data_IF_310705800008
#
_entry.id   IF_310705800008
#
_cell.length_a   1.000
_cell.length_b   1.000
_cell.length_c   1.000
_cell.angle_alpha   90.00
_cell.angle_beta   90.00
_cell.angle_gamma   90.00
#
_symmetry.space_group_name_H-M   'P 1'
#
loop_
_entity.id
_entity.type
_entity.pdbx_description
1 polymer ?
#
# COMPACT_ATOMS: atom_id res chain seq x y z
N UNK A 1 6.62 17.64 3.27
CA UNK A 1 6.47 18.37 2.27
C UNK A 1 4.70 19.05 2.13
N UNK A 2 4.74 20.04 1.65
CA UNK A 2 3.31 20.28 0.51
C UNK A 2 3.01 19.84 -0.18
N UNK A 3 2.01 19.25 -1.01
CA UNK A 3 1.56 19.15 -2.60
C UNK A 3 0.70 19.83 -3.12
N UNK A 4 0.83 20.92 -3.97
CA UNK A 4 -0.22 21.37 -4.83
C UNK A 4 -0.14 21.12 -6.16
N UNK A 5 -1.26 21.50 -7.14
CA UNK A 5 -1.63 21.75 -7.94
C UNK A 5 -1.46 23.31 -8.64
N UNK A 6 -0.34 23.42 -9.76
CA UNK A 6 -0.03 24.90 -10.10
C UNK A 6 0.22 25.11 -11.08
N UNK A 7 0.18 26.12 -12.70
CA UNK A 7 0.17 26.51 -13.62
C UNK A 7 2.00 27.24 -13.13
N UNK A 8 2.60 27.15 -12.33
CA UNK A 8 4.19 27.54 -11.51
C UNK A 8 4.53 29.06 -11.70
N UNK A 9 3.52 29.76 -12.07
CA UNK A 9 3.68 31.63 -12.23
C UNK A 9 3.24 32.12 -10.80
N UNK A 10 4.05 32.54 -10.38
CA UNK A 10 3.73 34.03 -9.76
C UNK A 10 3.51 33.73 -8.03
N UNK A 11 4.00 32.75 -7.50
CA UNK A 11 3.68 31.90 -6.16
C UNK A 11 5.49 32.03 -5.34
N UNK A 12 5.09 32.50 -4.17
CA UNK A 12 6.19 32.14 -3.20
C UNK A 12 6.14 30.62 -3.04
N UNK A 13 6.39 29.70 -3.38
CA UNK A 13 6.59 28.58 -3.35
C UNK A 13 7.56 27.53 -2.52
N UNK A 14 7.55 27.75 -0.85
CA UNK A 14 8.90 27.27 -0.29
C UNK A 14 8.36 25.87 0.30
N UNK A 15 9.76 24.58 0.58
CA UNK A 15 9.90 23.59 0.74
C UNK A 15 8.10 22.87 0.17
N UNK A 16 7.98 23.01 -1.30
CA UNK A 16 6.83 22.35 -1.94
C UNK A 16 6.70 21.96 -2.91
N UNK A 17 6.05 20.48 -3.36
CA UNK A 17 5.93 19.97 -4.24
C UNK A 17 5.02 20.34 -4.98
N UNK A 18 5.11 21.01 -6.73
CA UNK A 18 4.29 21.73 -8.03
C UNK A 18 3.87 20.59 -8.58
N UNK A 19 2.48 20.17 -8.55
CA UNK A 19 2.06 19.61 -10.26
C UNK A 19 1.62 20.44 -11.19
N UNK A 20 2.64 20.49 -12.05
CA UNK A 20 1.79 21.47 -13.42
C UNK A 20 1.36 20.63 -14.56
N UNK A 21 -0.24 20.98 -14.53
CA UNK A 21 -0.41 20.00 -15.82
C UNK A 21 0.03 19.88 -17.14
N UNK A 22 0.42 18.87 -17.74
CA UNK A 22 0.64 19.03 -19.38
C UNK A 22 -0.39 18.76 -20.04
N UNK A 23 -0.97 19.87 -20.29
CA UNK A 23 -2.43 20.25 -21.33
C UNK A 23 -2.19 19.50 -22.73
N UNK A 24 -0.87 19.54 -23.07
CA UNK A 24 -0.47 19.52 -24.82
C UNK A 24 -0.01 17.55 -24.57
N UNK A 25 -0.16 16.90 -23.38
CA UNK A 25 0.29 15.16 -23.22
C UNK A 25 -1.04 14.61 -23.42
N UNK A 26 -1.09 13.65 -24.54
CA UNK A 26 -2.47 12.77 -24.75
C UNK A 26 -1.84 11.43 -25.23
N UNK A 27 -1.99 10.49 -24.72
CA UNK A 27 -1.91 9.25 -24.32
C UNK A 27 -3.42 8.43 -24.78
N UNK A 28 -3.51 8.17 -26.38
CA UNK A 28 -4.77 7.41 -26.19
C UNK A 28 -5.72 8.10 -26.31
N UNK A 29 -6.20 9.21 -26.06
CA UNK A 29 -7.16 9.85 -25.51
C UNK A 29 -6.96 10.35 -23.68
N UNK A 30 -6.47 9.63 -23.22
CA UNK A 30 -5.52 9.76 -21.59
C UNK A 30 -4.74 10.88 -21.59
N UNK A 31 -5.10 11.55 -20.78
CA UNK A 31 -4.19 12.99 -20.44
C UNK A 31 -4.12 12.85 -19.11
N UNK A 32 -3.13 12.52 -18.76
CA UNK A 32 -2.11 11.87 -17.25
C UNK A 32 -1.36 12.72 -16.63
N UNK A 33 0.01 13.82 -17.47
CA UNK A 33 0.79 13.79 -17.54
C UNK A 33 0.77 15.21 -16.21
N UNK A 34 1.79 15.25 -15.61
CA UNK A 34 2.25 16.40 -14.88
C UNK A 34 3.72 16.68 -14.96
N UNK A 35 3.92 17.96 -14.84
CA UNK A 35 5.71 17.86 -14.68
C UNK A 35 5.73 18.30 -13.10
N UNK A 36 6.13 17.12 -12.34
CA UNK A 36 6.40 17.68 -10.82
C UNK A 36 7.55 18.31 -10.55
N UNK A 37 7.52 19.50 -10.17
CA UNK A 37 8.76 20.56 -9.87
C UNK A 37 8.83 20.34 -7.83
N UNK A 38 9.76 20.35 -7.55
CA UNK A 38 10.29 20.85 -6.24
C UNK A 38 11.02 21.85 -5.97
N UNK A 39 10.20 22.39 -5.12
CA UNK A 39 11.05 24.12 -4.66
C UNK A 39 11.47 23.76 -3.00
N UNK A 40 12.39 24.94 -3.01
CA UNK A 40 13.59 24.60 -1.99
C UNK A 40 12.95 25.28 -0.45
N UNK A 41 13.81 25.11 0.40
CA UNK A 41 13.31 26.27 1.30
C UNK A 41 13.74 27.93 0.66
N UNK A 42 14.33 28.05 -0.41
CA UNK A 42 14.44 29.50 -0.93
C UNK A 42 13.84 30.10 -1.74
N UNK A 43 12.91 29.28 -2.42
CA UNK A 43 11.51 28.89 -3.38
C UNK A 43 12.14 28.75 -4.90
N UNK A 44 13.44 28.00 -4.95
CA UNK A 44 14.25 27.82 -6.01
C UNK A 44 13.69 26.36 -6.35
N UNK A 45 13.09 26.34 -8.09
CA UNK A 45 13.13 24.89 -8.48
C UNK A 45 14.17 24.18 -9.01
N UNK A 46 14.71 23.29 -7.45
CA UNK A 46 16.15 22.71 -7.55
C UNK A 46 15.97 21.64 -8.44
N UNK A 47 15.06 20.68 -8.26
CA UNK A 47 14.19 19.64 -9.71
C UNK A 47 12.80 19.81 -10.35
N UNK A 48 13.00 19.09 -11.38
CA UNK A 48 12.06 18.50 -12.06
C UNK A 48 11.67 17.33 -13.15
N UNK A 49 10.66 16.67 -12.61
CA UNK A 49 10.31 15.56 -13.95
C UNK A 49 9.07 15.26 -13.92
N UNK A 50 9.05 14.23 -15.11
CA UNK A 50 7.08 13.83 -15.25
C UNK A 50 6.84 12.42 -14.43
N UNK A 51 5.85 13.39 -14.18
CA UNK A 51 4.98 12.21 -13.39
C UNK A 51 3.29 12.06 -14.01
N UNK A 52 3.03 10.62 -14.09
CA UNK A 52 1.30 10.30 -14.16
C UNK A 52 0.62 10.11 -13.39
N UNK A 53 -0.74 10.63 -13.45
CA UNK A 53 -1.54 10.37 -12.56
C UNK A 53 -2.72 9.65 -13.73
N UNK A 54 -3.38 8.52 -12.84
CA UNK A 54 -4.20 8.38 -13.64
C UNK A 54 -5.15 7.81 -12.51
N UNK A 55 -7.03 8.18 -12.77
CA UNK A 55 -7.94 8.39 -12.23
C UNK A 55 -8.99 6.88 -12.70
N UNK A 56 -9.53 5.79 -11.85
CA UNK A 56 -10.18 5.16 -12.35
C UNK A 56 -11.68 5.98 -13.34
N UNK A 57 -11.88 6.76 -12.85
CA UNK A 57 -13.18 7.80 -13.69
C UNK A 57 -13.06 8.17 -15.07
N UNK A 58 -11.48 7.51 -15.52
CA UNK A 58 -11.61 7.65 -16.55
C UNK A 58 -12.05 6.86 -18.17
N UNK A 59 -11.69 5.24 -17.34
CA UNK A 59 -12.20 4.49 -18.20
C UNK A 59 -13.70 4.74 -18.20
N UNK A 60 -14.17 5.09 -17.45
CA UNK A 60 -15.89 5.62 -17.52
C UNK A 60 -16.44 6.52 -18.28
N UNK A 61 -15.44 7.71 -18.22
CA UNK A 61 -16.02 9.00 -19.08
C UNK A 61 -16.35 8.54 -20.38
N UNK A 62 -17.69 9.38 -21.12
CA UNK A 62 -18.06 9.07 -22.40
C UNK A 62 -17.34 9.87 -23.49
N UNK A 63 -16.70 10.56 -22.70
CA UNK A 63 -15.62 11.94 -23.83
C UNK A 63 -14.83 11.15 -24.46
N UNK A 64 -14.25 11.51 -25.84
CA UNK A 64 -13.12 11.01 -26.32
C UNK A 64 -11.87 11.49 -25.23
N UNK A 65 -11.96 12.73 -24.58
CA UNK A 65 -10.98 13.05 -24.33
C UNK A 65 -10.98 12.78 -22.24
N UNK A 66 -9.95 12.22 -22.18
CA UNK A 66 -10.04 12.00 -20.50
C UNK A 66 -9.12 12.78 -19.91
N UNK A 67 -9.43 13.52 -18.97
CA UNK A 67 -8.23 14.87 -18.05
C UNK A 67 -8.33 14.86 -17.06
N UNK A 68 -7.44 13.80 -16.35
CA UNK A 68 -7.49 13.70 -15.02
C UNK A 68 -7.50 15.01 -14.19
N UNK A 69 -6.88 15.97 -14.74
CA UNK A 69 -7.00 17.38 -14.11
C UNK A 69 -8.14 17.75 -13.44
N UNK A 70 -9.48 17.21 -14.32
CA UNK A 70 -10.64 17.84 -13.69
C UNK A 70 -10.73 16.57 -12.57
N UNK A 71 -10.30 16.13 -12.16
CA UNK A 71 -10.80 14.85 -10.69
C UNK A 71 -9.84 14.96 -9.36
N UNK A 72 -8.41 15.90 -9.84
CA UNK A 72 -7.81 16.84 -8.90
C UNK A 72 -7.89 18.02 -8.22
N UNK A 73 -7.41 17.79 -6.78
CA UNK A 73 -8.14 19.00 -6.09
C UNK A 73 -6.86 19.81 -6.11
N UNK A 74 -6.91 20.76 -5.76
CA UNK A 74 -5.33 22.38 -5.89
C UNK A 74 -4.99 21.57 -4.90
N UNK A 75 -5.21 21.16 -4.33
CA UNK A 75 -3.95 20.73 -2.92
C UNK A 75 -4.41 19.31 -2.58
N UNK A 76 -3.07 18.68 -2.63
CA UNK A 76 -3.15 16.84 -2.40
C UNK A 76 -2.21 16.48 -0.98
N UNK A 77 -3.29 16.10 0.05
CA UNK A 77 -2.92 15.56 1.07
C UNK A 77 -3.01 14.58 0.98
N UNK A 78 -3.81 14.03 0.56
CA UNK A 78 -3.92 12.52 0.24
C UNK A 78 -4.39 11.99 -1.24
N UNK A 79 -4.10 11.51 -2.30
CA UNK A 79 -4.60 10.65 -3.54
C UNK A 79 -5.69 9.37 -2.62
N UNK A 80 -6.82 9.56 -3.06
CA UNK A 80 -8.01 8.78 -2.67
C UNK A 80 -7.86 7.20 -3.47
N UNK A 81 -8.78 6.03 -2.87
CA UNK A 81 -8.62 5.03 -3.96
C UNK A 81 -8.72 4.72 -5.14
N UNK A 82 -9.50 6.00 -5.91
CA UNK A 82 -9.63 5.80 -7.46
C UNK A 82 -8.60 6.69 -8.12
N UNK A 83 -7.18 6.98 -7.49
CA UNK A 83 -6.12 7.49 -7.57
C UNK A 83 -4.64 6.22 -7.81
N UNK A 84 -4.31 6.45 -8.89
CA UNK A 84 -2.91 6.25 -8.95
C UNK A 84 -1.57 7.15 -9.16
N UNK A 85 -0.05 7.40 -9.66
CA UNK A 85 0.98 7.79 -9.68
C UNK A 85 2.05 6.71 -10.63
N UNK A 86 2.75 7.04 -11.31
CA UNK A 86 3.92 6.07 -11.52
C UNK A 86 4.86 7.63 -12.47
N UNK A 87 6.27 7.35 -12.14
CA UNK A 87 7.31 8.70 -12.06
C UNK A 87 7.30 7.43 -13.50
N UNK A 88 7.84 8.38 -14.55
CA UNK A 88 7.88 8.00 -16.30
C UNK A 88 8.68 7.38 -16.10
N UNK A 89 9.84 7.74 -15.73
CA UNK A 89 11.06 6.89 -15.41
C UNK A 89 12.22 6.32 -14.12
N UNK A 90 13.00 5.80 -14.08
CA UNK A 90 13.64 5.77 -12.85
C UNK A 90 14.25 6.58 -11.81
N UNK A 91 14.88 7.61 -12.84
CA UNK A 91 15.48 8.81 -12.54
C UNK A 91 14.70 9.28 -11.50
N UNK A 92 13.46 9.64 -11.70
CA UNK A 92 11.97 10.22 -10.97
C UNK A 92 12.35 9.90 -9.31
N UNK A 93 12.62 8.67 -9.26
CA UNK A 93 12.48 8.25 -7.75
C UNK A 93 14.20 8.15 -7.29
N UNK A 94 15.17 8.80 -7.89
CA UNK A 94 15.98 8.62 -7.52
C UNK A 94 17.15 10.11 -7.27
N UNK A 95 15.99 10.93 -8.01
CA UNK A 95 15.77 12.37 -7.39
C UNK A 95 14.93 13.08 -6.57
N UNK A 96 13.82 12.32 -6.52
CA UNK A 96 13.07 12.38 -5.25
C UNK A 96 13.74 11.92 -3.94
N UNK A 97 14.41 10.77 -4.56
CA UNK A 97 15.09 10.47 -2.95
C UNK A 97 16.63 11.53 -2.07
N UNK A 98 17.65 11.70 -3.45
CA UNK A 98 18.37 12.97 -3.11
C UNK A 98 18.06 14.05 -3.04
N UNK A 99 16.53 14.99 -3.45
CA UNK A 99 16.52 15.72 -3.13
C UNK A 99 15.59 15.88 -1.44
N UNK A 100 14.62 14.98 -1.28
CA UNK A 100 13.64 14.54 -0.24
C UNK A 100 14.26 12.74 0.69
N UNK A 101 15.08 12.96 0.92
CA UNK A 101 15.61 12.16 1.40
C UNK A 101 14.63 11.22 2.68
N UNK A 102 14.09 12.04 3.71
CA UNK A 102 13.57 11.75 4.58
C UNK A 102 12.01 11.58 3.93
N UNK A 103 11.17 12.14 2.87
CA UNK A 103 9.57 12.31 2.99
C UNK A 103 9.75 12.10 1.45
N UNK A 104 10.47 11.13 0.70
CA UNK A 104 10.12 10.60 -0.32
C UNK A 104 9.28 10.23 -0.58
N UNK A 105 9.35 8.70 0.88
CA UNK A 105 8.31 7.83 1.50
C UNK A 105 6.93 8.04 1.20
N UNK A 106 6.72 9.06 1.90
CA UNK A 106 5.32 9.68 2.65
C UNK A 106 4.82 10.44 1.18
N UNK A 107 5.45 11.15 0.21
CA UNK A 107 5.45 11.66 -1.16
C UNK A 107 4.76 10.57 -1.80
N UNK A 108 5.38 9.22 -1.94
CA UNK A 108 5.08 8.42 -2.89
C UNK A 108 3.60 7.64 -2.03
N UNK A 109 3.88 7.72 -0.78
CA UNK A 109 2.60 7.16 -0.15
C UNK A 109 1.06 8.32 -0.52
N UNK A 110 1.35 9.23 -0.42
CA UNK A 110 0.60 9.96 -0.71
C UNK A 110 -0.24 10.56 -2.30
N UNK A 111 0.49 9.88 -3.21
CA UNK A 111 0.44 10.26 -4.77
C UNK A 111 0.03 8.66 -4.79
N UNK A 112 -0.28 7.65 -4.10
CA UNK A 112 -0.49 5.90 -4.39
C UNK A 112 -0.04 5.63 -5.84
N UNK A 113 1.35 5.58 -5.39
CA UNK A 113 2.39 5.78 -6.35
C UNK A 113 2.82 4.07 -6.63
N UNK A 114 2.56 3.91 -7.99
CA UNK A 114 2.44 2.08 -7.98
C UNK A 114 4.33 1.67 -8.09
N UNK A 115 5.09 2.17 -8.17
CA UNK A 115 6.29 1.35 -7.72
C UNK A 115 5.89 1.33 -6.05
N UNK A 116 5.92 2.42 -5.40
CA UNK A 116 5.97 1.78 -3.72
C UNK A 116 4.93 1.44 -3.37
N UNK A 117 3.67 0.89 -3.81
CA UNK A 117 2.66 0.32 -3.18
C UNK A 117 1.86 -1.13 -4.13
N UNK A 118 2.59 -1.84 -3.94
CA UNK A 118 2.51 -3.05 -4.34
C UNK A 118 0.69 -3.40 -4.54
N UNK A 119 0.58 -3.52 -3.60
CA UNK A 119 -1.41 -3.81 -3.46
C UNK A 119 -2.05 -3.02 -4.28
N UNK A 120 -1.60 -1.49 -4.67
CA UNK A 120 -2.11 -0.96 -5.86
C UNK A 120 -1.76 -1.57 -7.40
N UNK A 121 -0.80 -1.72 -7.40
CA UNK A 121 -0.12 -2.05 -8.57
C UNK A 121 -0.89 -2.99 -8.84
N UNK A 122 -1.05 -4.56 -8.31
CA UNK A 122 -1.67 -5.72 -8.00
C UNK A 122 -3.09 -4.75 -8.86
N UNK A 123 -3.68 -4.02 -8.54
CA UNK A 123 -5.22 -3.71 -9.00
C UNK A 123 -5.24 -2.87 -9.98
N UNK A 124 -4.17 -1.73 -9.88
CA UNK A 124 -4.27 -0.62 -11.28
C UNK A 124 -3.48 -1.16 -12.52
N UNK A 125 -2.59 -1.63 -12.42
CA UNK A 125 -2.30 -2.96 -13.83
C UNK A 125 -2.83 -3.27 -14.69
N UNK A 126 -4.19 -3.56 -13.95
CA UNK A 126 -5.50 -4.14 -15.08
C UNK A 126 -6.26 -3.34 -15.79
N UNK A 127 -6.15 -2.13 -15.46
CA UNK A 127 -7.19 -0.41 -16.05
C UNK A 127 -6.22 -0.49 -17.43
N UNK A 128 -7.04 0.15 -18.20
CA UNK A 128 -7.07 0.26 -19.61
C UNK A 128 -6.15 1.42 -19.50
N UNK A 129 -6.46 2.62 -18.90
CA UNK A 129 -6.13 4.07 -18.85
C UNK A 129 -4.26 3.57 -18.27
N UNK A 130 -4.55 2.93 -17.38
CA UNK A 130 -3.18 2.60 -17.16
C UNK A 130 -1.94 1.79 -18.26
N UNK A 131 -2.81 0.78 -18.94
CA UNK A 131 -2.06 0.25 -19.91
C UNK A 131 -1.67 1.27 -20.81
N UNK A 132 -2.41 1.88 -21.13
CA UNK A 132 -2.78 2.81 -22.52
C UNK A 132 -1.68 4.29 -22.41
N UNK A 133 -1.75 4.47 -21.45
CA UNK A 133 -1.08 5.89 -20.92
C UNK A 133 0.12 5.59 -19.63
N UNK A 134 0.21 5.36 -18.37
CA UNK A 134 1.05 5.24 -17.31
C UNK A 134 1.99 4.10 -17.89
N UNK A 135 1.86 3.33 -18.91
CA UNK A 135 2.36 2.06 -18.61
C UNK A 135 2.66 1.82 -20.62
N UNK A 136 2.65 2.77 -21.34
CA UNK A 136 2.28 2.71 -22.57
C UNK A 136 3.93 2.21 -23.17
N UNK A 137 5.00 2.60 -22.68
CA UNK A 137 6.02 2.37 -22.52
C UNK A 137 6.96 1.07 -21.91
N UNK A 138 7.56 0.26 -22.89
CA UNK A 138 8.60 -0.50 -21.71
C UNK A 138 9.14 -0.06 -20.91
N UNK A 139 9.93 1.15 -21.39
CA UNK A 139 10.67 2.34 -20.30
C UNK A 139 10.21 2.52 -18.90
N UNK A 140 8.97 2.79 -19.44
CA UNK A 140 7.85 3.35 -18.01
C UNK A 140 7.11 2.21 -17.38
N UNK A 141 7.44 1.08 -17.48
CA UNK A 141 7.30 -0.13 -16.54
C UNK A 141 8.52 -0.75 -16.57
N UNK A 142 9.89 -0.64 -16.97
CA UNK A 142 11.25 -1.15 -16.72
C UNK A 142 11.77 -0.20 -15.48
N UNK A 143 10.97 1.20 -15.54
CA UNK A 143 11.83 2.46 -14.48
C UNK A 143 10.57 2.04 -13.40
N UNK A 144 9.51 1.65 -13.40
CA UNK A 144 8.60 0.78 -12.14
C UNK A 144 9.27 -0.12 -11.57
N UNK A 145 9.88 -1.17 -11.77
CA UNK A 145 10.33 -2.01 -11.84
C UNK A 145 11.68 -1.62 -10.93
N UNK A 146 12.48 -1.23 -11.71
CA UNK A 146 13.83 -0.48 -10.81
C UNK A 146 13.39 0.05 -9.88
N UNK A 147 12.40 0.91 -9.87
CA UNK A 147 12.01 1.63 -8.22
C UNK A 147 11.30 0.89 -7.35
N UNK A 148 10.77 -0.30 -7.68
CA UNK A 148 10.28 -0.85 -7.01
C UNK A 148 11.03 -1.79 -6.10
N UNK A 149 12.34 -1.97 -6.42
CA UNK A 149 13.28 -2.91 -5.98
C UNK A 149 14.17 -2.34 -5.32
N UNK A 150 14.59 -0.82 -5.59
CA UNK A 150 15.53 -0.13 -5.06
C UNK A 150 14.64 0.07 -3.17
N UNK A 151 12.80 0.71 -3.52
CA UNK A 151 12.23 1.12 -2.60
C UNK A 151 11.72 -0.02 -1.59
N UNK A 152 12.26 -1.36 -1.75
CA UNK A 152 12.25 -2.59 -1.30
C UNK A 152 13.32 -2.84 -0.45
N UNK A 153 14.36 -2.78 -1.48
CA UNK A 153 16.23 -2.08 -0.58
C UNK A 153 15.65 -1.94 0.30
N UNK A 154 15.31 -0.33 0.31
CA UNK A 154 15.42 0.81 1.39
C UNK A 154 15.04 0.53 2.92
N UNK A 155 13.36 -0.28 2.34
CA UNK A 155 12.80 -0.38 3.40
C UNK A 155 13.24 -1.71 4.56
N UNK A 156 14.04 -2.24 4.16
CA UNK A 156 14.92 -3.74 4.56
C UNK A 156 15.82 -3.36 5.09
N UNK A 157 16.72 -2.41 4.89
CA UNK A 157 18.01 -1.53 5.31
C UNK A 157 17.35 -0.73 6.53
N UNK A 158 16.55 0.10 6.44
CA UNK A 158 16.03 1.10 7.64
C UNK A 158 15.63 -0.16 8.55
N UNK A 159 15.00 -1.31 7.98
CA UNK A 159 14.64 -2.30 9.40
C UNK A 159 16.00 -3.29 9.90
N UNK A 160 16.71 -3.51 9.31
CA UNK A 160 18.31 -3.79 9.48
C UNK A 160 18.38 -2.65 10.38
N UNK A 161 18.66 -1.62 10.14
CA UNK A 161 19.34 -0.54 10.89
C UNK A 161 18.88 -0.18 12.07
N UNK A 162 17.09 -0.68 12.17
CA UNK A 162 16.42 -0.24 12.94
C UNK A 162 16.54 -1.41 14.29
N UNK A 163 16.89 -2.85 13.81
CA UNK A 163 17.15 -4.16 14.53
C UNK A 163 18.23 -3.99 15.48
N UNK A 164 19.66 -3.51 14.52
CA UNK A 164 20.90 -3.67 15.33
C UNK A 164 20.84 -2.08 16.24
N UNK A 165 19.89 -1.10 15.95
CA UNK A 165 20.28 0.10 16.93
C UNK A 165 19.37 -0.37 18.15
N UNK A 166 18.98 -1.19 18.30
CA UNK A 166 17.55 -2.21 19.32
C UNK A 166 18.54 -2.89 20.41
N UNK A 167 19.30 -3.56 19.51
CA UNK A 167 20.90 -4.67 20.10
C UNK A 167 21.94 -4.05 20.98
N UNK A 168 22.53 -3.11 20.37
CA UNK A 168 24.03 -2.31 21.04
C UNK A 168 23.49 -1.47 21.78
N UNK A 169 21.93 -1.59 22.27
CA UNK A 169 22.17 -0.92 23.74
C UNK A 169 22.11 -1.58 24.80
N UNK A 170 23.03 -2.01 25.15
CA UNK A 170 23.40 -1.47 26.72
C UNK A 170 24.66 -2.17 27.53
N UNK A 171 25.67 -2.39 28.43
CA UNK A 171 26.60 -2.69 29.12
C UNK A 171 25.99 -2.21 30.33
N UNK A 172 25.49 -0.84 30.95
CA UNK A 172 25.40 -0.35 32.12
C UNK A 172 24.39 -0.31 33.18
N UNK A 173 23.35 -0.46 32.19
CA UNK A 173 21.79 -0.17 32.63
C UNK A 173 20.73 -1.58 32.93
N UNK A 174 21.39 -2.77 33.07
CA UNK A 174 20.98 -3.46 32.42
C UNK A 174 19.87 -3.95 33.94
N UNK A 175 20.10 -3.97 35.13
CA UNK A 175 19.67 -4.89 36.50
C UNK A 175 18.60 -3.37 36.35
N UNK A 176 17.97 -2.40 36.47
CA UNK A 176 17.07 -1.60 36.86
C UNK A 176 16.40 -1.58 35.45
N UNK A 177 16.30 -1.64 34.65
CA UNK A 177 15.51 -2.16 32.95
C UNK A 177 14.66 -3.62 32.90
N UNK A 178 15.79 -4.75 33.35
CA UNK A 178 15.23 -5.87 34.00
C UNK A 178 14.11 -6.31 34.60
N UNK A 179 13.21 -5.28 35.52
CA UNK A 179 12.00 -5.06 36.04
C UNK A 179 11.10 -4.44 35.30
N UNK A 180 11.59 -3.61 34.35
CA UNK A 180 10.79 -2.37 33.21
C UNK A 180 11.26 -3.51 31.84
N UNK A 181 11.58 -3.94 31.70
CA UNK A 181 11.62 -4.71 30.16
C UNK A 181 11.32 -5.96 30.58
N UNK A 182 10.38 -6.78 30.18
CA UNK A 182 9.58 -7.89 29.87
C UNK A 182 8.46 -6.90 29.08
N UNK A 183 9.07 -7.47 27.49
CA UNK A 183 8.04 -6.69 26.11
C UNK A 183 8.29 -5.68 25.53
N UNK A 184 8.43 -5.17 24.79
CA UNK A 184 8.06 -4.28 23.43
C UNK A 184 9.23 -3.75 22.98
N UNK A 185 9.42 -3.83 21.58
CA UNK A 185 8.84 -4.13 20.41
C UNK A 185 9.65 -3.86 19.03
N UNK A 186 9.65 -5.32 18.06
CA UNK A 186 9.14 -5.59 17.06
C UNK A 186 7.62 -6.00 17.76
N UNK A 187 7.09 -5.01 16.96
CA UNK A 187 5.60 -5.93 16.49
C UNK A 187 5.56 -7.08 16.10
N UNK A 188 6.02 -8.55 17.50
CA UNK A 188 5.74 -9.52 16.35
C UNK A 188 4.30 -9.48 15.79
N UNK A 189 4.19 -9.86 14.86
CA UNK A 189 2.89 -9.77 13.77
C UNK A 189 2.74 -11.49 13.72
N UNK A 190 1.29 -12.08 14.25
CA UNK A 190 0.94 -13.33 14.26
C UNK A 190 -0.34 -13.93 13.43
N UNK A 191 -0.16 -14.75 12.96
CA UNK A 191 -1.41 -15.72 12.14
C UNK A 191 -2.13 -16.37 13.00
N UNK A 192 -3.33 -15.20 13.02
CA UNK A 192 -4.57 -15.76 13.78
C UNK A 192 -5.36 -16.32 13.02
N UNK A 193 -6.02 -18.30 13.46
CA UNK A 193 -6.76 -19.07 12.79
C UNK A 193 -8.26 -18.76 13.17
N UNK A 194 -9.24 -18.18 12.95
CA UNK A 194 -10.82 -17.87 13.28
C UNK A 194 -11.38 -19.08 12.75
N UNK A 195 -12.17 -20.12 13.83
CA UNK A 195 -13.05 -20.98 13.81
C UNK A 195 -13.94 -20.36 14.66
N UNK A 196 -15.38 -20.84 13.82
CA UNK A 196 -16.90 -20.48 14.27
C UNK A 196 -17.51 -21.04 13.55
N UNK A 197 -19.26 -21.38 13.85
CA UNK A 197 -20.17 -21.52 13.14
C UNK A 197 -20.46 -20.50 11.87
N UNK A 198 -21.02 -20.63 11.29
CA UNK A 198 -20.94 -19.82 9.69
C UNK A 198 -21.91 -18.35 10.44
N UNK A 199 -22.97 -18.92 10.20
CA UNK A 199 -24.69 -18.45 9.77
C UNK A 199 -24.77 -17.52 10.59
N UNK A 200 -24.67 -17.97 11.85
CA UNK A 200 -25.06 -17.05 13.48
C UNK A 200 -23.89 -16.24 13.92
N UNK A 201 -22.69 -16.40 13.53
CA UNK A 201 -21.85 -15.43 13.93
C UNK A 201 -20.80 -14.66 12.69
N UNK A 202 -21.43 -13.99 12.02
CA UNK A 202 -21.09 -13.62 11.10
C UNK A 202 -20.14 -11.57 11.25
N UNK A 203 -21.40 -11.55 11.88
CA UNK A 203 -21.36 -10.31 12.87
C UNK A 203 -19.47 -10.29 14.02
N UNK A 204 -20.14 -11.26 14.67
CA UNK A 204 -19.00 -11.39 15.31
C UNK A 204 -17.39 -11.31 15.29
N UNK A 205 -17.50 -12.88 14.04
CA UNK A 205 -16.54 -13.21 13.18
C UNK A 205 -15.57 -11.68 12.37
N UNK A 206 -16.60 -10.92 11.88
CA UNK A 206 -16.09 -9.67 11.15
C UNK A 206 -15.27 -8.97 12.23
N UNK A 207 -15.80 -8.52 13.42
CA UNK A 207 -15.94 -7.60 14.71
C UNK A 207 -14.19 -8.75 15.17
N UNK A 208 -14.13 -9.53 15.32
CA UNK A 208 -12.88 -10.31 15.47
C UNK A 208 -11.79 -10.32 14.39
N UNK A 209 -12.17 -10.30 13.53
CA UNK A 209 -11.28 -10.23 11.94
C UNK A 209 -10.53 -8.79 12.25
N UNK A 210 -11.47 -7.77 11.90
CA UNK A 210 -11.23 -6.38 11.91
C UNK A 210 -10.02 -5.83 13.33
N UNK A 211 -10.47 -6.40 14.45
CA UNK A 211 -9.82 -6.73 15.70
C UNK A 211 -8.22 -6.87 15.30
N UNK A 212 -8.07 -7.88 14.80
CA UNK A 212 -6.80 -8.46 14.30
C UNK A 212 -5.66 -8.07 13.51
N UNK A 213 -6.88 -7.14 12.55
CA UNK A 213 -6.16 -6.26 11.57
C UNK A 213 -5.92 -5.14 12.10
N UNK A 214 -6.72 -4.50 13.00
CA UNK A 214 -6.01 -3.10 13.67
C UNK A 214 -4.57 -3.63 14.78
N UNK A 215 -4.63 -4.74 15.41
CA UNK A 215 -3.41 -5.09 15.93
C UNK A 215 -2.42 -5.30 15.21
N UNK A 216 -2.46 -5.06 13.86
CA UNK A 216 -1.71 -5.46 13.00
C UNK A 216 -1.17 -6.75 13.05
N UNK A 217 -1.93 -7.94 12.98
CA UNK A 217 -1.97 -9.67 12.47
C UNK A 217 -2.56 -9.87 11.97
N UNK A 218 -2.00 -11.31 11.35
CA UNK A 218 -3.08 -11.79 9.90
C UNK A 218 -4.28 -12.79 10.64
N UNK A 219 -5.36 -12.27 10.51
CA UNK A 219 -6.40 -13.01 10.45
C UNK A 219 -6.25 -13.95 9.31
N UNK A 220 -6.76 -14.81 9.60
CA UNK A 220 -7.35 -16.23 8.44
C UNK A 220 -8.77 -17.39 9.17
N UNK A 221 -9.67 -17.22 8.05
CA UNK A 221 -10.91 -17.96 8.44
C UNK A 221 -11.21 -18.74 7.62
N UNK A 222 -12.38 -19.46 7.83
CA UNK A 222 -12.98 -20.23 6.37
C UNK A 222 -13.24 -19.98 5.29
N UNK A 223 -13.43 -18.71 5.14
CA UNK A 223 -13.84 -17.90 4.24
C UNK A 223 -13.03 -17.87 3.23
N UNK A 224 -11.59 -18.17 3.41
CA UNK A 224 -10.58 -18.63 2.51
C UNK A 224 -10.43 -19.31 1.97
N UNK A 225 -11.38 -20.34 2.30
CA UNK A 225 -11.20 -21.85 1.56
C UNK A 225 -12.57 -21.55 0.56
N UNK A 226 -12.87 -22.46 -0.73
CA UNK A 226 -13.61 -22.90 -1.25
C UNK A 226 -14.16 -23.90 -0.75
N UNK A 227 -15.70 -24.19 -0.84
CA UNK A 227 -16.40 -25.68 -1.06
C UNK A 227 -16.50 -26.73 -1.61
N UNK A 228 -15.04 -27.27 -2.38
CA UNK A 228 -15.23 -28.23 -2.80
C UNK A 228 -13.65 -29.19 -2.59
N UNK A 229 -14.59 -30.26 -2.29
CA UNK A 229 -13.43 -31.82 -1.76
C UNK A 229 -12.49 -32.18 -1.17
N UNK A 230 -12.08 -33.22 -1.62
CA UNK A 230 -11.39 -34.06 -0.20
C UNK A 230 -9.73 -33.91 0.11
N UNK A 231 -9.36 -32.61 -0.69
CA UNK A 231 -7.89 -32.40 -0.30
C UNK A 231 -8.18 -30.58 0.40
N UNK A 232 -9.15 -30.43 0.87
CA UNK A 232 -9.47 -29.02 1.56
C UNK A 232 -9.30 -29.44 3.21
N UNK A 233 -9.25 -30.16 3.35
CA UNK A 233 -9.16 -30.88 5.13
C UNK A 233 -7.26 -30.29 5.26
N UNK A 234 -6.56 -31.06 4.59
CA UNK A 234 -5.40 -31.08 4.54
C UNK A 234 -5.37 -29.72 4.76
N UNK A 235 -5.39 -28.82 3.81
CA UNK A 235 -4.92 -27.56 3.62
C UNK A 235 -5.44 -26.61 4.89
N UNK A 236 -6.67 -26.81 5.36
CA UNK A 236 -7.00 -26.27 6.96
C UNK A 236 -6.28 -26.89 8.06
N UNK A 237 -6.06 -28.12 7.78
CA UNK A 237 -5.27 -28.64 8.82
C UNK A 237 -3.82 -28.06 8.60
N UNK A 238 -3.20 -27.71 7.95
CA UNK A 238 -1.90 -27.04 7.65
C UNK A 238 -1.87 -25.63 7.85
N UNK A 239 -2.97 -25.08 7.62
CA UNK A 239 -3.51 -23.42 7.74
C UNK A 239 -3.49 -23.15 9.17
N UNK A 240 -4.04 -24.46 10.21
CA UNK A 240 -4.02 -24.34 11.52
C UNK A 240 -2.70 -24.73 12.52
N UNK A 241 -1.99 -25.43 11.82
CA UNK A 241 -0.38 -25.87 12.20
C UNK A 241 0.26 -24.71 11.92
N UNK A 242 -0.01 -24.10 11.00
CA UNK A 242 1.24 -22.38 10.73
C UNK A 242 0.30 -21.51 11.69
N UNK A 243 -0.59 -21.26 11.86
CA UNK A 243 -1.09 -20.60 12.84
C UNK A 243 -0.35 -20.29 14.04
N UNK A 244 -0.24 -18.95 14.34
CA UNK A 244 0.70 -18.77 16.14
C UNK A 244 -0.42 -18.93 16.97
N UNK A 245 -1.63 -18.65 16.33
CA UNK A 245 -2.81 -18.90 17.42
C UNK A 245 -4.32 -19.34 17.15
N UNK A 246 -5.05 -19.97 17.50
CA UNK A 246 -6.20 -20.43 17.32
C UNK A 246 -7.44 -19.80 18.16
N UNK A 247 -8.19 -19.07 17.88
CA UNK A 247 -9.67 -18.39 18.23
C UNK A 247 -10.49 -19.04 17.25
N UNK A 248 -11.65 -19.49 18.92
CA UNK A 248 -12.90 -20.39 18.64
C UNK A 248 -13.79 -19.42 19.33
N UNK A 249 -14.53 -18.91 18.25
CA UNK A 249 -16.00 -18.07 18.66
C UNK A 249 -16.84 -18.99 18.57
N UNK A 250 -17.47 -18.65 19.62
CA UNK A 250 -19.16 -19.64 20.28
C UNK A 250 -19.87 -19.35 20.21
N UNK A 251 -21.52 -19.75 19.90
CA UNK A 251 -22.07 -19.14 19.74
C UNK A 251 -23.63 -19.95 19.93
N UNK A 252 -24.76 -19.99 20.20
CA UNK A 252 -26.00 -20.81 20.05
C UNK A 252 -26.17 -22.17 19.68
N UNK A 253 -25.42 -22.06 18.22
CA UNK A 253 -24.86 -23.26 17.57
C UNK A 253 -23.87 -24.18 17.47
N UNK A 254 -23.95 -25.35 17.95
CA UNK A 254 -22.64 -26.51 18.01
C UNK A 254 -22.47 -26.89 16.80
N UNK A 255 -23.18 -26.55 15.90
CA UNK A 255 -22.80 -27.30 14.54
C UNK A 255 -24.12 -27.58 14.02
N UNK A 256 -24.18 -28.27 12.63
CA UNK A 256 -25.17 -28.70 11.95
C UNK A 256 -25.56 -30.18 12.06
N UNK A 257 -26.39 -30.66 13.00
CA UNK A 257 -26.64 -31.89 12.73
C UNK A 257 -26.86 -32.83 11.31
N UNK A 258 -25.41 -34.02 11.38
CA UNK A 258 -25.51 -35.01 10.21
C UNK A 258 -26.76 -35.84 10.51
N UNK A 259 -27.84 -36.12 9.25
CA UNK A 259 -28.48 -37.07 10.08
C UNK A 259 -28.18 -38.41 10.45
N UNK A 260 -26.83 -38.64 9.99
CA UNK A 260 -26.45 -40.22 10.23
C UNK A 260 -25.25 -40.20 11.09
N UNK A 261 -24.83 -39.29 12.10
CA UNK A 261 -24.55 -39.61 13.34
C UNK A 261 -22.87 -40.12 13.06
N UNK A 262 -21.99 -40.60 12.15
CA UNK A 262 -20.79 -41.07 11.76
C UNK A 262 -19.33 -39.64 12.09
N UNK A 263 -18.77 -39.40 12.82
CA UNK A 263 -17.59 -38.75 12.61
C UNK A 263 -16.75 -39.29 11.64
N UNK A 264 -16.42 -38.29 10.82
CA UNK A 264 -15.40 -37.85 10.17
C UNK A 264 -14.15 -37.66 11.09
N UNK A 265 -12.89 -38.55 11.24
CA UNK A 265 -11.91 -38.56 12.17
C UNK A 265 -11.07 -38.08 11.59
#
# INVERSE_FOLDING_TARGET
>A
MKIVKADALGCDYKNTIVLSYNKGWNDFGYKTEYIIKYFDENGECVWDSSLKIYCKQLDFASSECHEVDSFLSSEIEQLNDDFCSIGCNYDYYLKLKQYLPNEYGVILKRLNDLAFNINKWSIFKEYVGVQKSLLRTEMAEEGRDKAAEMLEEDKMNLFEKMSYLSLNKKDSDIEKVKYSIDNKNVKKKYQIFISSTYTDLVEPRQKVRDAILRMMHFPVGMEMFNAGDEGQWEIIQGTIESSDYYVLIIGNRYGTEIENGAMLG
#
